data_IF_607022024098
#
_entry.id   IF_607022024098
#
_cell.length_a   1.000
_cell.length_b   1.000
_cell.length_c   1.000
_cell.angle_alpha   90.00
_cell.angle_beta   90.00
_cell.angle_gamma   90.00
#
_symmetry.space_group_name_H-M   'P 1'
#
loop_
_entity.id
_entity.type
_entity.pdbx_description
1 polymer ?
#
# COMPACT_ATOMS: atom_id res chain seq x y z
N UNK A 1 -39.93 46.97 -10.10
CA UNK A 1 -38.44 45.18 -10.86
C UNK A 1 -37.34 45.81 -10.29
N UNK A 2 -36.75 47.18 -9.21
CA UNK A 2 -35.77 47.14 -9.98
C UNK A 2 -35.02 46.37 -8.24
N UNK A 3 -35.58 46.10 -7.52
CA UNK A 3 -34.76 45.33 -5.78
C UNK A 3 -34.46 43.91 -6.45
N UNK A 4 -35.27 43.30 -7.35
CA UNK A 4 -34.70 41.74 -7.89
C UNK A 4 -33.07 41.82 -9.10
N UNK A 5 -32.58 43.01 -9.39
CA UNK A 5 -31.51 42.66 -9.84
C UNK A 5 -30.49 43.43 -9.33
N UNK A 6 -30.65 44.07 -8.10
CA UNK A 6 -29.45 44.44 -7.69
C UNK A 6 -28.82 43.58 -6.56
N UNK A 7 -30.26 42.64 -5.63
CA UNK A 7 -30.00 41.25 -5.26
C UNK A 7 -29.21 40.07 -5.57
N UNK A 8 -29.65 39.87 -7.19
CA UNK A 8 -28.97 39.28 -8.31
C UNK A 8 -27.22 39.48 -8.25
N UNK A 9 -26.89 40.95 -8.54
CA UNK A 9 -25.80 40.97 -8.66
C UNK A 9 -24.90 41.43 -7.91
N UNK A 10 -25.31 41.68 -6.51
CA UNK A 10 -24.84 41.60 -5.32
C UNK A 10 -24.18 39.94 -4.90
N UNK A 11 -25.03 39.30 -4.88
CA UNK A 11 -24.99 37.76 -4.92
C UNK A 11 -24.16 37.13 -5.76
N UNK A 12 -23.71 37.45 -7.22
CA UNK A 12 -23.11 37.08 -7.94
C UNK A 12 -21.69 37.39 -7.28
N UNK A 13 -21.46 39.24 -7.31
CA UNK A 13 -19.99 39.57 -6.91
C UNK A 13 -19.33 38.92 -5.77
N UNK A 14 -20.56 38.81 -4.59
CA UNK A 14 -19.59 37.99 -3.15
C UNK A 14 -19.17 36.48 -3.95
N UNK A 15 -19.66 35.78 -4.38
CA UNK A 15 -19.73 34.61 -5.17
C UNK A 15 -18.06 34.63 -5.93
N UNK A 16 -18.06 35.33 -6.56
CA UNK A 16 -17.01 35.55 -7.49
C UNK A 16 -15.17 36.63 -7.15
N UNK A 17 -15.55 37.09 -5.47
CA UNK A 17 -14.50 37.11 -4.57
C UNK A 17 -14.62 36.24 -4.08
N UNK A 18 -14.85 34.97 -3.38
CA UNK A 18 -14.98 33.84 -2.64
C UNK A 18 -14.06 32.62 -3.20
N UNK A 19 -14.24 32.73 -4.76
CA UNK A 19 -13.81 31.76 -5.54
C UNK A 19 -12.16 31.64 -5.42
N UNK A 20 -11.54 32.81 -5.52
CA UNK A 20 -10.65 33.07 -5.47
C UNK A 20 -9.46 32.25 -3.95
N UNK A 21 -10.40 32.42 -2.90
CA UNK A 21 -10.16 32.10 -1.55
C UNK A 21 -9.97 31.05 -0.86
N UNK A 22 -11.39 30.39 -1.62
CA UNK A 22 -11.42 28.68 -1.34
C UNK A 22 -10.73 28.31 -2.10
N UNK A 23 -9.53 28.75 -3.16
CA UNK A 23 -9.02 28.17 -4.56
C UNK A 23 -7.22 28.11 -4.17
N UNK A 24 -6.65 29.37 -3.58
CA UNK A 24 -5.69 29.57 -1.92
C UNK A 24 -5.28 28.92 -1.16
N UNK A 25 -6.80 28.65 -0.61
CA UNK A 25 -6.63 27.44 0.35
C UNK A 25 -6.64 26.10 0.44
N UNK A 26 -7.15 25.61 -0.83
CA UNK A 26 -6.76 24.06 -0.66
C UNK A 26 -5.18 23.98 -1.85
N UNK A 27 -5.08 25.12 -2.28
CA UNK A 27 -3.31 25.16 -3.08
C UNK A 27 -2.67 25.08 -1.49
N UNK A 28 -2.79 25.82 -0.30
CA UNK A 28 -2.18 25.75 0.85
C UNK A 28 -2.07 24.35 1.61
N UNK A 29 -3.08 24.31 1.86
CA UNK A 29 -3.38 22.14 2.22
C UNK A 29 -2.96 21.53 1.62
N UNK A 30 -2.63 21.82 0.27
CA UNK A 30 -1.77 20.73 -0.65
C UNK A 30 -0.36 20.85 -0.57
N UNK A 31 0.34 21.88 -0.60
CA UNK A 31 1.74 21.88 -0.15
C UNK A 31 2.08 22.01 1.41
N UNK A 32 1.37 22.25 2.07
CA UNK A 32 1.67 21.35 3.89
C UNK A 32 1.42 19.93 3.72
N UNK A 33 0.72 19.31 3.16
CA UNK A 33 0.27 18.18 3.07
C UNK A 33 1.62 17.30 2.57
N UNK A 34 2.15 17.72 1.65
CA UNK A 34 3.41 17.55 0.94
C UNK A 34 4.64 17.50 1.36
N UNK A 35 4.59 18.55 2.09
CA UNK A 35 5.56 19.02 3.33
C UNK A 35 5.80 18.75 4.48
N UNK A 36 4.70 17.65 4.71
CA UNK A 36 4.56 16.53 5.65
C UNK A 36 4.80 15.39 5.36
N UNK A 37 4.49 15.05 4.34
CA UNK A 37 4.71 13.52 3.95
C UNK A 37 6.34 13.37 4.02
N UNK A 38 6.99 14.45 3.01
CA UNK A 38 8.37 14.56 3.16
C UNK A 38 8.87 14.58 4.36
N UNK A 39 8.56 15.46 5.31
CA UNK A 39 9.00 15.40 7.04
C UNK A 39 8.99 14.22 7.25
N UNK A 40 7.58 13.06 7.21
CA UNK A 40 8.12 12.40 8.24
C UNK A 40 8.68 10.74 6.92
N UNK A 41 9.03 10.90 6.33
CA UNK A 41 10.00 9.94 5.37
C UNK A 41 11.28 10.23 5.93
N UNK A 42 11.72 11.79 5.59
CA UNK A 42 13.01 12.26 5.92
C UNK A 42 13.46 11.78 7.93
N UNK A 43 12.24 12.02 8.78
CA UNK A 43 12.78 11.65 10.12
C UNK A 43 12.54 10.05 9.94
N UNK A 44 12.24 9.04 9.52
CA UNK A 44 12.14 7.48 9.16
C UNK A 44 13.73 7.57 8.40
N UNK A 45 14.18 8.14 7.81
CA UNK A 45 15.30 7.88 6.86
C UNK A 45 16.47 8.07 8.25
N UNK A 46 15.89 9.53 8.71
CA UNK A 46 17.13 9.53 10.44
C UNK A 46 17.38 8.50 11.22
N UNK A 47 16.52 7.58 11.32
CA UNK A 47 16.28 6.18 12.00
C UNK A 47 17.10 5.51 11.39
N UNK A 48 17.13 5.06 10.44
CA UNK A 48 18.19 3.93 9.63
C UNK A 48 19.04 4.69 9.34
N UNK A 49 19.56 5.78 9.60
CA UNK A 49 21.03 6.47 9.65
C UNK A 49 21.57 6.25 10.91
N UNK A 50 20.85 5.67 12.19
CA UNK A 50 21.03 5.87 13.73
C UNK A 50 20.83 7.23 13.96
N UNK A 51 20.32 8.13 14.01
CA UNK A 51 20.04 9.49 14.25
C UNK A 51 18.60 9.51 14.44
N UNK A 52 18.35 8.23 15.99
CA UNK A 52 17.14 8.15 16.19
C UNK A 52 16.50 9.37 17.14
N UNK A 53 17.50 9.86 17.93
CA UNK A 53 17.07 10.71 18.95
C UNK A 53 17.04 12.19 17.71
N UNK A 54 17.53 12.48 16.73
CA UNK A 54 16.46 13.73 16.07
C UNK A 54 15.33 13.32 15.47
N UNK A 55 14.98 12.14 14.81
CA UNK A 55 13.91 11.20 14.72
C UNK A 55 12.66 11.41 15.58
N UNK A 56 12.86 11.08 17.15
CA UNK A 56 12.15 11.38 18.21
C UNK A 56 11.74 12.83 18.41
N UNK A 57 12.87 13.32 18.52
CA UNK A 57 12.56 15.25 18.45
C UNK A 57 11.62 15.73 17.85
N UNK A 58 12.18 15.35 16.43
CA UNK A 58 10.79 15.14 15.35
C UNK A 58 9.80 15.29 15.80
N UNK A 59 9.18 14.12 16.14
CA UNK A 59 7.65 13.20 16.17
C UNK A 59 7.24 13.95 17.27
N UNK A 60 7.78 14.06 18.54
CA UNK A 60 7.42 14.77 19.94
C UNK A 60 7.33 16.22 19.42
N UNK A 61 8.14 17.07 18.82
CA UNK A 61 7.85 18.41 18.37
C UNK A 61 6.35 18.54 17.67
N UNK A 62 6.47 17.90 16.60
CA UNK A 62 5.31 17.92 15.92
C UNK A 62 3.81 17.46 16.40
N UNK A 63 3.73 16.51 17.57
CA UNK A 63 3.12 15.91 18.18
C UNK A 63 2.71 17.22 19.08
N UNK A 64 3.30 18.35 19.60
CA UNK A 64 2.45 19.28 20.30
C UNK A 64 1.71 20.17 19.52
N UNK A 65 1.89 20.50 18.34
CA UNK A 65 0.98 20.99 17.46
C UNK A 65 -0.43 20.22 16.95
N UNK A 66 0.04 18.96 16.49
CA UNK A 66 -0.62 17.95 15.99
C UNK A 66 -1.36 17.01 17.02
N UNK A 67 -2.14 16.92 17.95
CA UNK A 67 -2.51 15.96 18.91
C UNK A 67 -2.98 15.02 18.08
N UNK A 68 -2.34 13.78 18.48
CA UNK A 68 -3.11 12.61 17.87
C UNK A 68 -2.95 12.24 16.38
N UNK A 69 -1.79 13.03 15.87
CA UNK A 69 -1.55 12.61 14.38
C UNK A 69 -0.72 11.47 14.54
N UNK A 70 -1.09 9.90 14.03
CA UNK A 70 -1.39 8.35 13.84
C UNK A 70 0.56 8.15 13.23
N UNK A 71 0.74 9.33 12.17
CA UNK A 71 2.48 8.89 11.62
C UNK A 71 2.92 9.00 12.50
N UNK A 72 2.78 10.37 13.62
CA UNK A 72 4.22 10.77 14.22
C UNK A 72 4.46 9.67 15.51
N UNK A 73 3.13 9.38 16.18
CA UNK A 73 2.94 8.49 16.77
C UNK A 73 3.53 6.84 16.64
N UNK A 74 3.10 6.55 15.19
CA UNK A 74 3.93 5.41 14.88
C UNK A 74 4.89 5.86 14.67
N UNK A 75 5.79 6.82 14.00
CA UNK A 75 7.24 7.07 13.97
C UNK A 75 8.02 7.09 15.08
N UNK A 76 7.47 7.78 16.40
CA UNK A 76 7.38 7.37 17.74
C UNK A 76 7.79 5.76 18.09
N UNK A 77 6.99 4.74 17.77
CA UNK A 77 6.88 3.47 17.88
C UNK A 77 7.97 2.80 17.06
N UNK A 78 8.42 3.26 16.37
CA UNK A 78 9.73 2.99 15.59
C UNK A 78 11.05 2.85 15.61
N UNK A 79 11.02 4.40 15.79
CA UNK A 79 11.94 4.91 16.46
C UNK A 79 12.69 4.48 18.21
N UNK A 80 12.01 4.23 18.96
CA UNK A 80 11.87 3.61 20.49
C UNK A 80 12.33 1.80 20.24
N UNK A 81 11.48 1.20 19.00
CA UNK A 81 11.92 0.07 18.66
C UNK A 81 13.17 -0.20 18.24
N UNK A 82 13.59 0.64 17.22
CA UNK A 82 14.81 1.17 16.60
C UNK A 82 16.26 1.38 17.82
N UNK A 83 15.41 2.01 19.17
CA UNK A 83 16.53 2.06 20.15
C UNK A 83 16.75 0.63 21.10
N UNK A 84 16.19 -0.37 20.89
CA UNK A 84 15.50 -1.31 21.81
C UNK A 84 15.00 -0.92 23.20
N UNK A 85 13.99 0.32 22.99
CA UNK A 85 13.50 0.47 24.16
C UNK A 85 11.87 -0.37 24.26
N UNK A 86 11.91 -0.98 24.77
CA UNK A 86 10.66 -1.89 24.02
C UNK A 86 8.99 -1.39 25.06
N UNK A 87 9.64 -1.01 26.20
CA UNK A 87 8.48 -0.16 27.11
C UNK A 87 7.86 1.10 26.78
N UNK A 88 8.66 2.02 25.43
CA UNK A 88 8.32 3.27 24.92
C UNK A 88 7.62 2.60 23.56
N UNK A 89 8.29 1.75 22.72
CA UNK A 89 7.90 0.92 21.64
C UNK A 89 6.23 0.50 21.86
N UNK A 90 6.05 0.02 22.97
CA UNK A 90 5.06 -0.51 23.28
C UNK A 90 3.52 0.60 23.76
N UNK A 91 4.07 1.63 23.74
CA UNK A 91 3.20 2.86 24.74
C UNK A 91 2.78 3.23 23.26
N UNK A 92 3.65 4.08 22.46
CA UNK A 92 3.32 4.46 20.99
C UNK A 92 2.64 3.10 20.22
N UNK A 93 2.88 2.27 20.51
CA UNK A 93 2.33 0.89 19.27
C UNK A 93 0.83 1.19 19.81
N UNK A 94 0.67 0.80 21.23
CA UNK A 94 -0.86 0.69 21.53
C UNK A 94 -1.57 1.91 21.19
N UNK A 95 -1.27 3.06 21.89
CA UNK A 95 -1.42 4.53 21.16
C UNK A 95 -2.19 4.48 20.06
N UNK A 96 -1.77 4.56 18.71
CA UNK A 96 -1.77 4.58 17.62
C UNK A 96 -2.90 3.66 17.21
N UNK A 97 -2.57 2.33 17.73
CA UNK A 97 -3.54 0.86 17.40
C UNK A 97 -5.14 1.70 17.87
N UNK A 98 -4.80 1.99 19.25
CA UNK A 98 -6.45 2.29 20.19
C UNK A 98 -7.32 3.40 19.30
N UNK A 99 -6.25 4.18 18.82
CA UNK A 99 -6.60 5.49 17.95
C UNK A 99 -6.92 5.10 16.22
N UNK A 100 -6.71 3.91 15.60
CA UNK A 100 -7.17 3.69 14.82
C UNK A 100 -6.05 2.64 13.40
N UNK A 101 -5.08 3.08 14.11
CA UNK A 101 -4.12 2.42 13.17
C UNK A 101 -3.89 1.09 13.14
N UNK A 102 -3.80 0.71 11.60
CA UNK A 102 -3.61 -0.78 11.05
C UNK A 102 -2.64 -1.36 11.82
N UNK A 103 -2.92 -2.71 12.19
CA UNK A 103 -1.90 -3.64 13.36
C UNK A 103 -0.71 -3.72 11.86
N UNK A 104 -1.55 -4.61 11.11
CA UNK A 104 0.00 -4.37 10.07
C UNK A 104 0.55 -3.70 9.69
N UNK A 105 0.47 -2.45 9.80
CA UNK A 105 1.61 -1.76 9.51
C UNK A 105 3.05 -1.85 10.50
N UNK A 106 2.51 -2.37 11.67
CA UNK A 106 3.96 -2.64 12.46
C UNK A 106 4.20 -4.06 11.70
N UNK A 107 3.63 -5.01 11.74
CA UNK A 107 3.59 -6.37 10.92
C UNK A 107 4.80 -6.47 9.66
N UNK A 108 4.21 -5.67 8.58
CA UNK A 108 4.81 -5.60 6.94
C UNK A 108 5.73 -4.17 7.59
N UNK A 109 5.63 -3.25 8.34
CA UNK A 109 6.29 -1.84 8.57
C UNK A 109 8.13 -2.26 7.89
N UNK A 110 8.74 -1.19 8.51
CA UNK A 110 10.19 -1.43 8.14
C UNK A 110 10.50 -2.70 9.40
N UNK A 111 11.05 -3.89 9.26
CA UNK A 111 11.08 -4.99 9.83
C UNK A 111 12.32 -5.07 10.17
N UNK A 112 13.41 -4.39 10.26
CA UNK A 112 14.58 -4.16 11.00
C UNK A 112 14.53 -3.23 11.58
N UNK A 113 13.64 -2.20 12.03
CA UNK A 113 13.34 -1.31 12.77
C UNK A 113 12.63 -1.55 13.92
N UNK A 114 11.55 -2.16 13.57
CA UNK A 114 10.74 -3.01 14.37
C UNK A 114 10.83 -4.24 15.04
N UNK A 115 11.86 -4.90 14.83
CA UNK A 115 12.25 -6.28 14.97
C UNK A 115 12.29 -6.78 16.94
N UNK A 116 12.93 -5.38 17.15
CA UNK A 116 12.36 -5.48 18.75
C UNK A 116 11.14 -5.19 19.48
N UNK A 117 10.12 -4.71 18.80
CA UNK A 117 8.85 -4.45 19.46
C UNK A 117 8.15 -5.61 18.30
N UNK A 118 8.17 -5.93 17.72
CA UNK A 118 7.32 -7.25 16.85
C UNK A 118 8.08 -8.53 17.43
N UNK A 119 8.83 -8.75 17.64
CA UNK A 119 9.94 -9.73 18.42
C UNK A 119 9.56 -10.23 19.85
N UNK A 120 8.76 -9.14 20.57
CA UNK A 120 8.19 -9.09 22.00
C UNK A 120 6.92 -10.56 22.31
N UNK A 121 6.35 -10.87 23.08
CA UNK A 121 5.42 -11.78 23.62
C UNK A 121 4.52 -10.65 23.55
N UNK A 122 4.96 -9.54 24.26
CA UNK A 122 3.94 -8.54 24.79
C UNK A 122 2.92 -7.64 23.55
N UNK A 123 4.02 -7.52 22.64
CA UNK A 123 3.44 -7.13 21.11
C UNK A 123 2.56 -8.32 20.83
N UNK A 124 3.37 -9.40 20.63
CA UNK A 124 2.08 -10.41 20.06
C UNK A 124 0.89 -10.74 20.66
N UNK A 125 0.70 -11.13 22.24
CA UNK A 125 -0.15 -10.75 23.24
C UNK A 125 -0.99 -9.60 22.40
N UNK A 126 -0.80 -8.53 22.58
CA UNK A 126 -1.43 -7.34 22.47
C UNK A 126 -2.11 -7.61 21.25
N UNK A 127 -1.67 -7.88 19.96
CA UNK A 127 -2.45 -8.13 18.81
C UNK A 127 -2.80 -9.33 18.59
N UNK A 128 -3.62 -10.07 19.10
CA UNK A 128 -4.16 -11.31 19.00
C UNK A 128 -4.96 -11.44 18.87
N UNK A 129 -5.44 -11.53 17.76
CA UNK A 129 -6.79 -11.60 16.75
C UNK A 129 -7.24 -10.56 16.38
N UNK A 130 -5.93 -9.46 15.69
CA UNK A 130 -6.24 -8.17 15.49
C UNK A 130 -5.44 -7.87 13.78
N UNK A 131 -4.88 -8.91 13.73
CA UNK A 131 -4.43 -9.01 12.21
C UNK A 131 -4.63 -10.49 11.96
N UNK A 132 -4.30 -10.08 10.56
CA UNK A 132 -4.52 -11.09 9.20
C UNK A 132 -2.93 -11.92 9.01
N UNK A 133 -3.55 -13.39 8.49
CA UNK A 133 -1.98 -13.67 7.74
C UNK A 133 -1.92 -12.97 6.02
N UNK A 134 -2.63 -13.06 5.61
CA UNK A 134 -2.56 -12.41 4.24
C UNK A 134 -2.88 -10.56 4.79
N UNK A 135 -1.80 -10.13 4.07
CA UNK A 135 -1.72 -8.66 4.42
C UNK A 135 -2.09 -7.52 3.12
N UNK A 136 -2.02 -8.04 1.32
CA UNK A 136 -2.24 -7.74 0.74
C UNK A 136 -3.18 -8.26 -0.27
N UNK A 137 -3.41 -8.26 -0.90
CA UNK A 137 -4.05 -8.87 -2.32
C UNK A 137 -5.44 -9.90 -1.99
N UNK A 138 -5.66 -10.41 -2.84
CA UNK A 138 -4.68 -10.51 -4.54
C UNK A 138 -4.60 -9.97 -5.09
N UNK A 139 -3.97 -9.76 -6.03
CA UNK A 139 -4.05 -8.74 -7.26
C UNK A 139 -3.20 -9.55 -8.20
N UNK A 140 -4.38 -9.80 -9.68
CA UNK A 140 -4.00 -10.17 -10.81
C UNK A 140 -3.47 -9.58 -11.98
N UNK A 141 -2.66 -10.00 -12.66
CA UNK A 141 -1.54 -9.32 -13.52
C UNK A 141 -0.98 -10.59 -14.25
N UNK A 142 0.15 -9.60 -15.21
CA UNK A 142 1.18 -10.68 -16.41
C UNK A 142 0.28 -11.63 -16.86
N UNK A 143 -1.00 -11.18 -17.45
CA UNK A 143 -2.10 -12.26 -18.33
C UNK A 143 -1.32 -12.62 -19.47
N UNK A 144 -1.47 -14.07 -19.57
CA UNK A 144 -1.47 -13.93 -21.48
C UNK A 144 -2.67 -14.74 -21.62
N UNK A 145 -2.31 -15.59 -22.98
CA UNK A 145 -3.47 -16.54 -23.17
C UNK A 145 -3.22 -17.91 -22.56
N UNK A 146 -2.03 -17.71 -22.03
CA UNK A 146 -1.67 -19.56 -21.25
C UNK A 146 -1.59 -19.22 -19.58
N UNK A 147 -1.18 -17.82 -19.43
CA UNK A 147 -0.96 -17.72 -17.46
C UNK A 147 -1.67 -16.50 -17.08
N UNK A 148 -1.94 -16.83 -15.78
CA UNK A 148 -1.86 -15.33 -15.43
C UNK A 148 -1.14 -15.36 -13.85
N UNK A 149 -0.75 -14.12 -13.29
CA UNK A 149 0.06 -14.32 -12.45
C UNK A 149 -1.07 -13.78 -11.03
N UNK A 150 -0.90 -14.23 -9.84
CA UNK A 150 -1.89 -13.96 -8.32
C UNK A 150 -0.68 -13.36 -7.20
N UNK A 151 -0.41 -12.12 -7.50
CA UNK A 151 0.34 -11.69 -5.79
C UNK A 151 -0.64 -11.31 -4.81
N UNK A 152 0.53 -11.79 -4.22
CA UNK A 152 -0.02 -11.96 -2.01
C UNK A 152 1.01 -11.46 -1.52
N UNK A 153 0.78 -10.42 -0.53
CA UNK A 153 1.88 -10.29 0.23
C UNK A 153 1.32 -10.98 2.03
N UNK A 154 2.10 -11.64 2.53
CA UNK A 154 1.64 -12.31 4.05
C UNK A 154 2.78 -11.67 5.22
N UNK A 155 2.51 -11.74 6.06
CA UNK A 155 2.84 -10.94 7.63
C UNK A 155 3.64 -12.04 8.37
N UNK A 156 4.21 -13.45 7.58
CA UNK A 156 5.28 -14.02 7.88
C UNK A 156 5.12 -15.16 6.50
N UNK A 157 6.49 -15.76 6.75
CA UNK A 157 6.67 -16.89 5.89
C UNK A 157 5.54 -17.74 5.77
N UNK A 158 4.83 -18.17 4.34
CA UNK A 158 3.47 -18.86 4.48
C UNK A 158 3.60 -19.22 3.08
N UNK A 159 2.98 -20.55 3.09
CA UNK A 159 2.82 -21.30 1.79
C UNK A 159 1.22 -20.69 1.07
N UNK A 160 1.29 -20.20 0.00
CA UNK A 160 0.06 -19.51 -0.92
C UNK A 160 -0.02 -20.63 -1.97
N UNK A 161 -1.50 -21.30 -2.01
CA UNK A 161 -2.01 -22.32 -2.45
C UNK A 161 -3.36 -21.71 -3.32
N UNK A 162 -3.07 -21.34 -4.85
CA UNK A 162 -4.06 -20.74 -5.65
C UNK A 162 -4.57 -21.81 -6.22
N UNK A 163 -6.51 -22.04 -6.42
CA UNK A 163 -7.32 -23.17 -6.95
C UNK A 163 -7.55 -22.31 -8.06
N UNK A 164 -7.62 -22.53 -8.97
CA UNK A 164 -8.01 -21.79 -10.49
C UNK A 164 -8.93 -23.11 -11.30
N UNK A 165 -10.09 -22.29 -11.51
CA UNK A 165 -10.80 -23.34 -12.26
C UNK A 165 -11.76 -22.84 -13.52
N UNK A 166 -11.71 -23.53 -14.43
CA UNK A 166 -12.40 -23.08 -15.75
C UNK A 166 -13.69 -23.65 -15.83
N UNK A 167 -14.73 -21.91 -15.84
CA UNK A 167 -16.18 -22.12 -15.22
C UNK A 167 -16.89 -23.04 -16.86
N UNK A 168 -16.44 -23.39 -18.05
CA UNK A 168 -17.24 -24.00 -18.86
C UNK A 168 -17.02 -25.52 -18.14
N UNK A 169 -15.69 -25.97 -18.21
CA UNK A 169 -15.20 -27.31 -18.40
C UNK A 169 -15.16 -27.68 -17.08
N UNK A 170 -15.30 -26.81 -15.87
CA UNK A 170 -15.31 -27.42 -14.53
C UNK A 170 -13.93 -28.20 -14.04
N UNK A 171 -12.87 -27.52 -14.64
CA UNK A 171 -11.36 -28.22 -14.45
C UNK A 171 -10.36 -27.94 -13.82
N UNK A 172 -10.28 -28.46 -12.07
CA UNK A 172 -9.82 -27.29 -11.12
C UNK A 172 -7.62 -27.70 -11.67
N UNK A 173 -7.30 -26.63 -11.58
CA UNK A 173 -5.96 -26.28 -11.27
C UNK A 173 -5.09 -26.29 -10.23
N UNK A 174 -4.52 -26.49 -9.70
CA UNK A 174 -4.01 -25.92 -8.46
C UNK A 174 -2.23 -25.66 -8.63
N UNK A 175 -1.63 -24.29 -8.05
CA UNK A 175 -0.61 -23.75 -7.95
C UNK A 175 0.09 -23.43 -6.43
N UNK A 176 1.25 -23.42 -6.47
CA UNK A 176 1.94 -22.95 -5.10
C UNK A 176 2.79 -21.93 -5.61
N UNK A 177 3.11 -21.03 -4.41
CA UNK A 177 4.58 -20.56 -4.42
C UNK A 177 4.53 -20.45 -2.74
N UNK A 178 5.64 -19.78 -2.27
CA UNK A 178 5.67 -19.68 -0.42
C UNK A 178 6.40 -17.71 -0.62
N UNK A 179 5.99 -17.36 0.43
CA UNK A 179 6.30 -15.64 0.74
C UNK A 179 7.59 -16.00 1.26
N UNK A 180 8.56 -15.23 1.33
CA UNK A 180 9.93 -15.30 1.99
C UNK A 180 10.31 -13.75 2.24
N UNK A 181 11.08 -13.52 3.01
CA UNK A 181 11.94 -12.34 3.42
C UNK A 181 12.61 -11.89 2.36
N UNK A 182 12.93 -12.38 1.58
CA UNK A 182 13.89 -12.58 0.35
C UNK A 182 12.94 -11.59 -0.62
N UNK A 183 11.57 -11.90 -0.43
CA UNK A 183 10.63 -11.13 -1.85
C UNK A 183 9.59 -10.41 -0.68
N UNK A 184 10.13 -9.93 0.70
CA UNK A 184 8.79 -8.97 1.00
C UNK A 184 7.95 -9.62 1.41
N UNK A 185 8.10 -10.93 1.66
CA UNK A 185 7.04 -11.94 2.07
C UNK A 185 5.65 -11.78 1.03
N UNK A 186 6.06 -11.20 -0.36
CA UNK A 186 5.41 -11.77 -1.44
C UNK A 186 5.36 -12.78 -2.32
N UNK A 187 4.37 -13.24 -2.29
CA UNK A 187 4.10 -14.70 -3.27
C UNK A 187 4.09 -13.91 -4.39
N UNK A 188 3.93 -14.88 -5.44
CA UNK A 188 3.82 -14.82 -6.95
C UNK A 188 3.29 -16.20 -7.50
N UNK A 189 2.13 -16.19 -7.17
CA UNK A 189 1.81 -17.74 -7.77
C UNK A 189 1.34 -17.52 -9.77
N UNK A 190 1.85 -18.53 -10.10
CA UNK A 190 1.95 -18.23 -11.55
C UNK A 190 1.30 -19.66 -12.20
N UNK A 191 0.18 -19.12 -12.31
CA UNK A 191 -0.77 -19.97 -12.67
C UNK A 191 -0.60 -20.22 -14.70
N UNK A 192 -0.14 -21.47 -15.49
CA UNK A 192 0.50 -21.56 -16.49
C UNK A 192 -0.41 -22.68 -16.64
N UNK A 193 -0.24 -23.17 -18.07
CA UNK A 193 -1.44 -23.95 -19.05
C UNK A 193 -2.53 -23.20 -19.13
N UNK A 194 -2.76 -22.44 -18.80
CA UNK A 194 -4.59 -21.68 -18.93
C UNK A 194 -4.78 -22.13 -20.48
N UNK A 195 -6.19 -21.82 -20.63
CA UNK A 195 -7.01 -21.81 -22.48
C UNK A 195 -6.74 -20.72 -22.60
N UNK A 196 -6.67 -20.30 -23.99
CA UNK A 196 -6.71 -18.80 -24.25
C UNK A 196 -8.32 -18.55 -24.33
N UNK A 197 -8.55 -17.04 -23.82
CA UNK A 197 -9.76 -16.69 -24.14
C UNK A 197 -10.65 -17.56 -23.06
N UNK A 198 -10.62 -18.07 -22.08
CA UNK A 198 -11.26 -18.84 -21.23
C UNK A 198 -11.55 -18.00 -19.84
N UNK A 199 -12.44 -18.06 -19.03
CA UNK A 199 -13.32 -17.29 -18.10
C UNK A 199 -12.83 -18.80 -17.24
N UNK A 200 -12.19 -18.00 -15.89
CA UNK A 200 -11.32 -18.66 -14.47
C UNK A 200 -12.53 -18.02 -13.43
N UNK A 201 -12.82 -19.03 -12.28
CA UNK A 201 -12.65 -18.35 -11.14
C UNK A 201 -11.54 -19.08 -10.40
N UNK A 202 -11.42 -18.24 -9.03
CA UNK A 202 -9.91 -18.71 -8.20
C UNK A 202 -10.61 -18.20 -6.84
N UNK A 203 -9.26 -19.33 -5.86
CA UNK A 203 -9.39 -19.35 -4.74
C UNK A 203 -8.08 -18.82 -4.12
N UNK A 204 -7.87 -18.38 -3.00
CA UNK A 204 -6.66 -17.98 -2.53
C UNK A 204 -6.23 -18.80 -1.28
N UNK A 205 -5.43 -19.75 -1.05
CA UNK A 205 -5.47 -20.36 0.64
C UNK A 205 -3.91 -19.58 1.13
N UNK A 206 -3.97 -19.53 2.60
CA UNK A 206 -3.05 -19.51 2.56
C UNK A 206 -2.53 -20.44 4.02
N UNK A 207 -1.35 -21.20 4.32
CA UNK A 207 -1.33 -22.12 4.79
C UNK A 207 -2.14 -23.00 5.29
N UNK A 208 -3.16 -23.31 3.97
CA UNK A 208 -4.18 -24.50 4.12
C UNK A 208 -5.64 -23.69 4.11
N UNK A 209 -5.44 -22.94 4.68
CA UNK A 209 -6.50 -21.82 5.04
C UNK A 209 -7.42 -20.79 4.40
N UNK A 210 -8.70 -20.98 3.93
CA UNK A 210 -8.85 -20.17 2.61
C UNK A 210 -9.63 -18.48 2.79
N UNK A 211 -8.13 -17.42 2.22
CA UNK A 211 -8.18 -16.49 2.78
C UNK A 211 -9.05 -15.44 1.57
N UNK A 212 -9.14 -16.19 0.52
CA UNK A 212 -10.01 -15.13 -0.58
C UNK A 212 -10.69 -16.31 -1.37
N UNK A 213 -12.37 -15.91 -1.47
CA UNK A 213 -12.77 -16.65 -2.36
C UNK A 213 -13.90 -15.80 -3.55
N UNK A 214 -13.47 -16.79 -4.52
CA UNK A 214 -14.60 -16.88 -5.66
C UNK A 214 -14.35 -15.14 -6.40
N UNK A 215 -12.78 -14.92 -6.69
CA UNK A 215 -11.95 -14.19 -7.71
C UNK A 215 -12.48 -15.05 -8.66
N UNK A 216 -12.22 -13.93 -9.96
CA UNK A 216 -12.22 -14.45 -11.43
C UNK A 216 -11.55 -13.87 -12.43
N UNK A 217 -11.02 -14.64 -13.45
CA UNK A 217 -10.52 -13.49 -14.74
C UNK A 217 -10.53 -14.27 -15.86
N UNK A 218 -10.06 -13.38 -16.89
CA UNK A 218 -10.33 -14.34 -18.02
C UNK A 218 -8.79 -14.03 -19.07
N UNK A 219 -8.22 -15.57 -19.47
CA UNK A 219 -6.99 -15.13 -20.51
C UNK A 219 -7.78 -14.44 -21.49
N UNK A 220 -6.12 -13.83 -22.25
CA UNK A 220 -6.60 -13.17 -23.71
C UNK A 220 -6.60 -14.13 -24.33
N UNK A 221 -7.26 -13.86 -26.07
CA UNK A 221 -7.09 -14.36 -27.32
C UNK A 221 -5.85 -14.92 -27.76
N UNK A 222 -5.39 -16.03 -28.40
CA UNK A 222 -4.10 -16.26 -28.58
C UNK A 222 -4.49 -15.25 -29.98
N UNK A 223 -3.56 -14.49 -29.99
CA UNK A 223 -3.43 -13.05 -30.84
C UNK A 223 -1.41 -13.43 -31.13
N UNK A 224 -1.42 -13.20 -32.69
CA UNK A 224 -0.30 -13.22 -33.16
C UNK A 224 0.11 -11.49 -32.91
N UNK A 225 -0.32 -11.05 -32.14
CA UNK A 225 -0.22 -9.17 -32.39
C UNK A 225 0.03 -8.64 -30.46
N UNK A 226 1.16 -7.59 -30.64
CA UNK A 226 0.99 -7.45 -29.15
C UNK A 226 -0.56 -6.61 -28.67
N UNK A 227 -0.97 -6.56 -27.46
CA UNK A 227 -1.73 -6.39 -27.15
C UNK A 227 -1.08 -4.60 -26.96
N UNK A 228 -2.08 -3.23 -27.50
CA UNK A 228 -1.94 -2.01 -27.32
C UNK A 228 -2.88 -2.10 -25.71
N UNK A 229 -1.77 -1.65 -24.92
CA UNK A 229 -2.41 -1.03 -23.43
C UNK A 229 -2.19 0.41 -23.98
N UNK A 230 -3.69 1.31 -23.85
CA UNK A 230 -3.49 2.54 -23.73
C UNK A 230 -3.37 2.98 -21.92
N UNK A 231 -2.30 3.79 -21.90
CA UNK A 231 -1.87 4.27 -20.76
C UNK A 231 -2.37 5.79 -20.73
N UNK A 232 -3.66 6.00 -20.10
CA UNK A 232 -4.38 7.26 -19.67
C UNK A 232 -2.79 8.34 -19.03
N UNK A 233 -1.67 8.78 -19.32
CA UNK A 233 -0.80 9.97 -19.38
C UNK A 233 -0.30 10.62 -20.32
N UNK A 234 -1.09 10.65 -21.48
CA UNK A 234 -0.93 11.52 -23.21
C UNK A 234 -1.39 12.74 -22.70
N UNK A 235 -1.51 13.35 -21.61
CA UNK A 235 -2.33 15.15 -21.46
C UNK A 235 -0.94 15.58 -20.74
N UNK A 236 0.09 15.80 -20.27
CA UNK A 236 0.60 16.98 -20.12
C UNK A 236 2.21 17.08 -21.01
N UNK A 237 2.02 17.89 -22.03
CA UNK A 237 2.79 17.90 -22.52
C UNK A 237 4.19 19.09 -21.78
N UNK A 238 4.90 18.85 -21.12
CA UNK A 238 5.48 20.11 -20.04
C UNK A 238 7.21 19.66 -20.97
N UNK A 239 7.64 20.20 -21.82
CA UNK A 239 8.63 20.05 -22.66
C UNK A 239 10.37 20.28 -21.80
N UNK A 240 10.55 20.34 -20.41
CA UNK A 240 11.52 20.57 -19.59
C UNK A 240 11.73 19.16 -18.39
N UNK A 241 11.15 18.27 -18.75
CA UNK A 241 11.65 16.81 -17.92
C UNK A 241 12.85 16.10 -18.45
N UNK A 242 14.01 16.40 -18.66
CA UNK A 242 15.21 15.38 -18.40
C UNK A 242 15.48 14.64 -17.40
N UNK A 243 14.74 13.36 -17.59
CA UNK A 243 15.16 12.71 -16.42
C UNK A 243 15.78 11.35 -17.26
N UNK A 244 16.87 11.38 -16.98
CA UNK A 244 17.59 10.07 -17.37
C UNK A 244 16.97 8.91 -16.03
N UNK A 245 16.30 7.78 -17.22
CA UNK A 245 16.21 6.56 -16.78
C UNK A 245 17.46 5.85 -16.10
N UNK A 246 17.87 5.53 -14.94
CA UNK A 246 18.81 4.67 -14.25
C UNK A 246 17.36 3.80 -13.92
N UNK A 247 18.51 2.64 -14.25
CA UNK A 247 16.75 1.17 -14.67
C UNK A 247 16.67 0.77 -12.84
N UNK A 248 15.24 0.34 -13.02
CA UNK A 248 14.71 -0.11 -12.45
C UNK A 248 14.47 -1.80 -12.55
N UNK A 249 15.58 -2.48 -12.24
CA UNK A 249 15.05 -3.99 -12.74
C UNK A 249 13.97 -4.68 -12.20
N UNK A 250 13.10 -4.62 -12.57
CA UNK A 250 11.73 -5.38 -12.80
C UNK A 250 12.19 -7.08 -13.41
N UNK A 251 12.56 -8.04 -12.14
CA UNK A 251 12.41 -9.35 -12.54
C UNK A 251 11.31 -9.65 -13.36
N UNK A 252 10.99 -9.73 -14.38
CA UNK A 252 10.17 -10.31 -15.18
C UNK A 252 10.73 -11.63 -14.41
N UNK A 253 9.05 -12.58 -14.22
CA UNK A 253 8.66 -14.17 -14.27
C UNK A 253 9.67 -14.84 -15.50
N UNK A 254 11.00 -14.70 -15.37
CA UNK A 254 11.36 -15.64 -16.16
C UNK A 254 12.12 -16.81 -15.27
N UNK A 255 11.99 -17.75 -15.52
CA UNK A 255 12.72 -18.67 -14.75
C UNK A 255 11.95 -20.30 -15.81
N UNK A 256 13.13 -20.65 -16.66
CA UNK A 256 13.63 -21.86 -17.23
C UNK A 256 12.22 -22.87 -16.67
#
# INVERSE_FOLDING_TARGET
MENKMYLRNVLTITLILLFPYLSTAQKIESVRFEQYKKQNRDAIADIVDGKTEKAIAHFEQYLKEHQGDLESIYGLAVAYSAKNDLDAAMRYAKKAIEQGLQVERFIAGPRSLLKTLVGSNDFSDFIKGRYQLLIHGPMLGNFTDKQACIWVRTSRVAVVKVEVTDVEKHIKMTFTDTSTPETDYTAVVLATGLQSNTEYNYNVFVDGSLFFYNGHFKTFKTENKPLTLKSEDEQIDNPNRNVGCNGCYLRLCNHT
#
